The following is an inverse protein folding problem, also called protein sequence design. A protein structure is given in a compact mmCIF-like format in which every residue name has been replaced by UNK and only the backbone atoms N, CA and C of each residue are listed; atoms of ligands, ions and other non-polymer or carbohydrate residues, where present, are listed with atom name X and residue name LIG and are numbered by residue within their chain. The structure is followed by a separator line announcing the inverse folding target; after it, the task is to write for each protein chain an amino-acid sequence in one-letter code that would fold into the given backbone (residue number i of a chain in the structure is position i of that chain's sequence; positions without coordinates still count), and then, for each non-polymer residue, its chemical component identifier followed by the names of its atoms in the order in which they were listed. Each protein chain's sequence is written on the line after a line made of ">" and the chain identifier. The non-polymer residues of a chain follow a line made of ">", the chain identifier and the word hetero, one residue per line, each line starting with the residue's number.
data_IF_945477593672
#
_entry.id   IF_945477593672
#
_cell.length_a   1.000
_cell.length_b   1.000
_cell.length_c   1.000
_cell.angle_alpha   90.00
_cell.angle_beta   90.00
_cell.angle_gamma   90.00
#
_symmetry.space_group_name_H-M   'P 1'
#
loop_
_entity.id
_entity.type
_entity.pdbx_description
1 polymer ?
#
# COMPACT_ATOMS: atom_id res chain seq x y z
N UNK A 1 -15.62 7.36 5.99
CA UNK A 1 -14.39 6.45 6.04
C UNK A 1 -13.84 5.78 7.67
N UNK A 2 -14.13 4.62 7.36
CA UNK A 2 -14.20 4.06 8.36
C UNK A 2 -12.50 3.69 8.63
N UNK A 3 -12.26 4.13 9.91
CA UNK A 3 -10.67 3.53 10.62
C UNK A 3 -10.80 2.17 11.10
N UNK A 4 -10.71 1.02 10.84
CA UNK A 4 -10.29 -0.28 11.40
C UNK A 4 -9.05 -0.19 12.00
N UNK A 5 -9.06 -0.16 13.22
CA UNK A 5 -8.10 -0.84 13.89
C UNK A 5 -7.88 -1.99 13.75
N UNK A 6 -6.99 -2.47 13.38
CA UNK A 6 -6.46 -4.27 13.11
C UNK A 6 -5.05 -4.48 14.18
N UNK A 7 -5.99 -5.14 15.66
CA UNK A 7 -4.66 -5.15 16.04
C UNK A 7 -4.22 -6.89 15.78
N UNK A 8 -2.92 -6.76 15.29
CA UNK A 8 -2.30 -8.25 14.48
C UNK A 8 -1.12 -8.44 15.83
N UNK A 9 -1.36 -9.98 16.51
CA UNK A 9 -0.90 -10.23 17.23
C UNK A 9 0.81 -10.04 17.33
N UNK A 10 1.55 -9.70 17.89
CA UNK A 10 2.85 -9.05 17.97
C UNK A 10 3.49 -8.43 17.24
N UNK A 11 2.31 -7.14 16.41
CA UNK A 11 2.47 -6.29 15.73
C UNK A 11 1.76 -4.72 16.43
N UNK A 12 1.74 -4.91 17.91
CA UNK A 12 0.92 -4.07 18.54
C UNK A 12 1.17 -2.36 18.65
N UNK A 13 2.12 -1.95 17.85
CA UNK A 13 2.88 -0.43 17.13
C UNK A 13 1.93 -0.55 15.90
N UNK A 14 1.47 -1.36 14.95
CA UNK A 14 1.17 -0.99 13.47
C UNK A 14 -0.23 -0.71 13.07
N UNK A 15 -0.38 0.40 12.90
CA UNK A 15 -1.92 1.09 12.51
C UNK A 15 -2.82 0.81 10.88
N UNK A 16 -3.68 -0.09 10.84
CA UNK A 16 -4.22 -0.53 9.47
C UNK A 16 -5.01 0.51 9.33
N UNK A 17 -5.40 1.19 8.24
CA UNK A 17 -6.21 2.34 7.94
C UNK A 17 -6.63 1.79 6.25
N UNK A 18 -7.95 2.27 6.13
CA UNK A 18 -8.68 1.35 4.79
C UNK A 18 -9.84 2.59 4.79
N UNK A 19 -9.58 3.36 3.45
CA UNK A 19 -10.66 4.11 2.88
C UNK A 19 -11.56 3.79 1.73
N UNK A 20 -11.67 2.96 1.26
CA UNK A 20 -12.19 1.68 0.66
C UNK A 20 -12.62 0.13 0.97
N UNK A 21 -13.73 0.18 0.66
CA UNK A 21 -14.00 -1.84 0.70
C UNK A 21 -13.68 -2.52 -0.35
N UNK A 22 -12.84 -3.44 -0.40
CA UNK A 22 -12.62 -4.00 -1.13
C UNK A 22 -13.09 -5.04 -2.01
N UNK A 23 -13.79 -4.93 -2.86
CA UNK A 23 -15.25 -6.50 -3.18
C UNK A 23 -14.96 -7.10 -4.47
N UNK A 24 -14.07 -8.43 -4.11
CA UNK A 24 -13.90 -9.40 -4.87
C UNK A 24 -14.42 -9.36 -6.62
N UNK A 25 -14.15 -9.87 -7.57
CA UNK A 25 -15.04 -10.32 -8.94
C UNK A 25 -15.67 -11.38 -8.53
N UNK A 26 -15.65 -12.04 -7.60
CA UNK A 26 -16.32 -13.67 -7.41
C UNK A 26 -17.66 -13.08 -6.52
N UNK A 27 -17.83 -11.95 -6.10
CA UNK A 27 -19.12 -11.23 -5.34
C UNK A 27 -19.72 -10.54 -6.52
N UNK A 28 -20.84 -11.21 -7.02
CA UNK A 28 -22.30 -10.91 -7.88
C UNK A 28 -23.11 -9.59 -6.76
N UNK A 29 -23.87 -8.76 -8.01
CA UNK A 29 -24.78 -8.30 -7.69
C UNK A 29 -24.46 -7.58 -6.01
N UNK A 30 -23.25 -6.81 -6.79
CA UNK A 30 -23.35 -5.63 -5.83
C UNK A 30 -23.45 -4.21 -5.92
N UNK A 31 -23.78 -3.46 -5.43
CA UNK A 31 -24.89 -2.01 -5.66
C UNK A 31 -23.80 -1.35 -6.64
N UNK A 32 -24.05 -0.15 -6.55
CA UNK A 32 -23.52 0.75 -7.62
C UNK A 32 -22.06 1.93 -6.75
N UNK A 33 -22.30 1.68 -5.37
CA UNK A 33 -21.10 2.20 -5.01
C UNK A 33 -19.80 1.33 -5.08
N UNK A 34 -20.32 0.11 -4.68
CA UNK A 34 -19.40 -1.10 -4.30
C UNK A 34 -19.07 -1.41 -6.10
N UNK A 35 -19.72 -1.26 -7.01
CA UNK A 35 -19.16 -1.29 -8.50
C UNK A 35 -18.22 -0.49 -8.67
N UNK A 36 -18.55 0.84 -8.34
CA UNK A 36 -17.65 2.13 -8.21
C UNK A 36 -16.33 2.08 -7.67
N UNK A 37 -16.02 1.53 -6.30
CA UNK A 37 -14.96 1.06 -5.30
C UNK A 37 -13.89 0.26 -6.18
N UNK A 38 -14.99 -0.94 -6.80
CA UNK A 38 -14.02 -1.80 -7.46
C UNK A 38 -13.34 -1.08 -8.61
N UNK A 39 -14.05 -0.65 -9.40
CA UNK A 39 -13.63 0.32 -10.81
C UNK A 39 -12.15 0.92 -10.40
N UNK A 40 -12.32 1.26 -9.01
CA UNK A 40 -11.59 2.82 -8.57
C UNK A 40 -9.81 1.90 -8.40
N UNK A 41 -10.23 0.55 -7.75
CA UNK A 41 -9.00 -0.46 -7.33
C UNK A 41 -8.31 -1.05 -8.47
N UNK A 42 -8.88 -1.24 -9.61
CA UNK A 42 -8.52 -1.74 -10.80
C UNK A 42 -8.20 -0.65 -11.21
N UNK A 43 -8.49 0.67 -11.85
CA UNK A 43 -7.77 1.13 -12.52
C UNK A 43 -6.18 2.32 -11.58
N UNK A 44 -6.36 1.84 -10.58
CA UNK A 44 -5.27 2.27 -9.68
C UNK A 44 -4.16 0.88 -9.93
N UNK A 45 -4.39 0.17 -9.94
CA UNK A 45 -3.80 -1.51 -10.65
C UNK A 45 -3.58 -1.23 -11.83
N UNK A 46 -3.55 -0.67 -12.77
CA UNK A 46 -3.41 -0.35 -14.12
C UNK A 46 -2.78 0.97 -14.30
N UNK A 47 -2.48 1.71 -13.05
CA UNK A 47 -1.77 2.59 -13.38
C UNK A 47 -1.92 4.18 -13.63
N UNK A 48 -3.97 3.69 -13.57
CA UNK A 48 -4.68 4.94 -13.71
C UNK A 48 -5.26 5.67 -12.58
N UNK A 49 -5.46 6.99 -12.43
CA UNK A 49 -6.23 8.03 -11.34
C UNK A 49 -5.20 8.20 -10.58
N UNK A 50 -4.29 7.53 -10.21
CA UNK A 50 -3.41 8.09 -9.20
C UNK A 50 -3.05 9.26 -8.60
N UNK A 51 -3.59 10.55 -9.55
CA UNK A 51 -3.69 11.74 -8.60
C UNK A 51 -4.68 11.78 -7.98
N UNK A 52 -6.04 11.14 -8.02
CA UNK A 52 -7.29 11.35 -6.92
C UNK A 52 -6.70 11.21 -5.96
N UNK A 53 -6.63 9.23 -5.90
CA UNK A 53 -5.95 8.44 -4.52
C UNK A 53 -4.99 9.22 -4.18
N UNK A 54 -3.97 9.85 -4.31
CA UNK A 54 -2.78 10.40 -3.53
C UNK A 54 -3.34 11.17 -3.46
N UNK A 55 -4.36 12.29 -3.60
CA UNK A 55 -5.05 13.61 -2.83
C UNK A 55 -5.81 12.81 -1.62
N UNK A 56 -6.02 11.25 -1.92
CA UNK A 56 -6.71 11.15 -0.87
C UNK A 56 -5.68 10.91 0.20
N UNK A 57 -4.87 9.89 0.23
CA UNK A 57 -3.93 9.17 1.07
C UNK A 57 -3.40 10.53 1.88
N UNK A 58 -2.35 11.63 0.80
CA UNK A 58 -2.07 12.90 1.26
C UNK A 58 -3.10 13.66 2.42
N UNK A 59 -4.17 13.78 2.08
CA UNK A 59 -5.01 14.29 3.27
C UNK A 59 -5.13 13.53 4.64
N UNK A 60 -5.25 11.55 4.43
CA UNK A 60 -5.02 11.14 5.44
C UNK A 60 -3.76 11.22 6.13
N UNK A 61 -2.64 11.74 5.64
CA UNK A 61 -1.53 11.35 6.25
C UNK A 61 -1.23 12.86 6.89
N UNK A 62 -1.73 13.97 6.60
CA UNK A 62 -1.67 15.39 7.08
C UNK A 62 -2.80 15.00 7.72
N UNK A 63 -3.96 14.84 7.93
CA UNK A 63 -5.06 14.85 9.37
C UNK A 63 -4.14 13.98 10.05
N UNK A 64 -3.40 12.72 10.12
CA UNK A 64 -2.82 11.96 10.74
C UNK A 64 -1.47 12.69 11.83
N UNK A 65 -0.98 13.10 11.05
CA UNK A 65 0.54 13.39 11.22
C UNK A 65 0.77 14.90 11.60
N UNK A 66 -0.14 15.75 10.97
CA UNK A 66 -0.11 17.16 10.97
C UNK A 66 1.01 18.17 10.82
N UNK A 67 1.72 18.47 11.28
CA UNK A 67 3.53 18.86 11.18
C UNK A 67 4.49 18.02 10.82
N UNK A 68 4.12 17.00 11.68
CA UNK A 68 5.40 15.76 11.93
C UNK A 68 5.26 14.90 10.73
N UNK A 69 4.28 15.37 9.41
CA UNK A 69 4.25 14.62 7.81
C UNK A 69 5.19 14.14 7.57
N UNK A 70 5.87 15.74 7.87
CA UNK A 70 7.18 16.19 7.06
C UNK A 70 8.51 14.92 7.48
N UNK A 71 8.28 14.43 8.45
CA UNK A 71 9.23 12.90 9.06
C UNK A 71 8.84 12.11 8.98
N UNK A 72 7.35 12.09 8.39
CA UNK A 72 7.09 10.63 7.81
C UNK A 72 7.15 9.65 6.44
N UNK A 73 8.10 8.45 6.06
CA UNK A 73 8.14 8.04 5.31
C UNK A 73 7.39 7.20 4.45
N UNK A 74 6.91 7.69 3.45
CA UNK A 74 5.97 7.06 2.64
C UNK A 74 6.57 6.08 1.50
N UNK A 75 5.95 4.35 1.64
CA UNK A 75 6.61 3.61 0.54
C UNK A 75 5.06 2.85 0.23
N UNK A 76 5.03 2.50 -0.75
CA UNK A 76 3.71 1.34 -1.53
C UNK A 76 4.65 -0.12 -1.27
N UNK A 77 3.91 -0.80 -0.77
CA UNK A 77 3.90 -2.27 -1.09
C UNK A 77 4.86 -2.89 -2.37
N UNK A 78 5.65 -3.27 -3.03
CA UNK A 78 6.23 -3.52 -4.02
C UNK A 78 5.33 -4.36 -5.05
N UNK A 79 5.19 -4.77 -5.82
CA UNK A 79 4.39 -5.19 -7.05
C UNK A 79 4.88 -6.48 -6.98
N UNK A 80 4.60 -7.35 -8.15
CA UNK A 80 5.23 -8.78 -7.85
C UNK A 80 6.81 -9.00 -8.81
N UNK A 81 6.85 -7.67 -9.75
CA UNK A 81 7.87 -7.52 -10.85
C UNK A 81 8.33 -5.92 -10.59
N UNK A 82 9.57 -5.99 -10.60
CA UNK A 82 10.09 -4.13 -10.87
C UNK A 82 9.18 -3.74 -12.02
N UNK A 83 9.16 -3.83 -13.10
CA UNK A 83 8.74 -3.19 -13.87
C UNK A 83 7.00 -3.07 -13.55
N UNK A 84 6.22 -3.80 -13.30
CA UNK A 84 4.47 -3.55 -12.63
C UNK A 84 4.66 -2.44 -11.41
N UNK A 85 5.85 -2.34 -11.02
CA UNK A 85 5.97 -1.81 -8.77
C UNK A 85 6.52 -0.59 -10.13
N UNK A 86 7.26 0.01 -10.78
CA UNK A 86 7.52 1.65 -11.24
C UNK A 86 6.24 1.74 -11.79
N UNK A 87 5.58 0.95 -12.92
CA UNK A 87 4.02 1.47 -13.34
C UNK A 87 3.40 1.76 -12.76
N UNK A 88 2.87 0.83 -11.39
CA UNK A 88 2.10 1.05 -10.32
C UNK A 88 2.63 2.23 -9.38
N UNK A 89 3.73 2.25 -9.02
CA UNK A 89 3.90 2.78 -6.71
C UNK A 89 4.73 4.01 -7.89
N UNK A 90 5.43 4.30 -8.86
CA UNK A 90 6.24 5.08 -8.84
C UNK A 90 6.02 6.55 -8.59
N UNK A 91 5.11 6.84 -9.83
CA UNK A 91 4.31 8.15 -9.90
C UNK A 91 3.68 8.68 -8.51
N UNK A 92 2.54 7.38 -8.46
CA UNK A 92 1.53 7.45 -7.26
C UNK A 92 2.44 7.56 -5.54
N UNK A 93 3.62 7.50 -5.66
CA UNK A 93 4.26 7.31 -4.51
C UNK A 93 4.94 8.90 -4.30
N UNK A 94 5.14 9.67 -5.75
CA UNK A 94 5.62 11.07 -6.16
C UNK A 94 4.46 11.76 -5.63
N UNK A 95 3.51 11.42 -6.61
CA UNK A 95 2.15 12.40 -5.80
C UNK A 95 1.59 12.70 -4.36
N UNK A 96 1.53 11.29 -3.83
CA UNK A 96 2.03 11.64 -2.52
C UNK A 96 2.13 12.43 -1.98
N UNK A 97 3.64 12.28 -2.13
CA UNK A 97 4.68 12.83 -1.36
C UNK A 97 4.51 14.52 -1.89
N UNK A 98 4.46 14.83 -2.80
CA UNK A 98 4.18 16.14 -3.31
C UNK A 98 3.00 16.81 -2.79
N UNK A 99 1.93 16.26 -2.20
CA UNK A 99 0.64 16.54 -2.03
C UNK A 99 0.60 16.51 -0.43
N UNK A 100 1.49 15.69 0.67
CA UNK A 100 1.44 15.51 2.08
C UNK A 100 2.35 16.25 2.31
N UNK A 101 3.79 16.35 1.79
CA UNK A 101 5.21 16.84 2.29
C UNK A 101 5.64 15.52 2.76
N UNK A 102 5.07 14.20 2.83
CA UNK A 102 5.72 12.99 3.29
C UNK A 102 7.31 13.28 2.68
N UNK A 103 8.36 12.16 3.12
CA UNK A 103 9.19 11.75 2.45
C UNK A 103 9.03 10.67 1.60
N UNK A 104 9.61 10.42 0.25
CA UNK A 104 9.17 9.51 -0.81
C UNK A 104 10.41 8.32 -0.36
N UNK A 105 9.44 7.00 0.36
CA UNK A 105 10.54 5.87 0.19
C UNK A 105 10.34 4.90 -1.29
N UNK A 106 9.78 5.22 -2.12
CA UNK A 106 10.06 4.37 -3.26
C UNK A 106 11.51 4.08 -3.47
N UNK A 107 12.22 4.81 -3.77
CA UNK A 107 13.48 4.15 -4.37
C UNK A 107 14.33 3.65 -3.59
N UNK A 108 13.79 3.53 -2.25
CA UNK A 108 14.48 2.36 -0.97
C UNK A 108 13.59 1.22 -0.84
N UNK A 109 13.00 0.67 -1.26
CA UNK A 109 12.36 -0.47 -1.76
C UNK A 109 12.25 -0.90 -3.14
N UNK A 110 13.78 -2.23 -3.31
CA UNK A 110 13.40 -2.60 -4.51
C UNK A 110 12.96 -4.12 -4.54
N UNK A 111 12.64 -4.37 -5.75
CA UNK A 111 11.84 -6.06 -5.64
C UNK A 111 12.64 -6.64 -6.63
N UNK A 112 13.13 -7.51 -5.48
CA UNK A 112 13.92 -8.87 -5.79
C UNK A 112 13.66 -10.51 -6.28
N UNK A 113 13.90 -10.39 -7.13
CA UNK A 113 13.17 -12.09 -8.02
C UNK A 113 11.86 -11.60 -8.26
N UNK A 114 11.69 -11.98 -9.20
CA UNK A 114 10.61 -12.47 -9.69
C UNK A 114 9.43 -13.48 -8.92
N UNK A 115 8.17 -13.02 -8.25
CA UNK A 115 7.32 -13.49 -7.28
C UNK A 115 5.93 -13.75 -7.69
N UNK A 116 6.14 -15.21 -7.78
CA UNK A 116 4.93 -15.95 -8.43
C UNK A 116 3.69 -15.37 -7.92
N UNK A 117 2.74 -14.92 -8.50
CA UNK A 117 1.50 -14.45 -8.14
C UNK A 117 0.23 -15.62 -7.15
N UNK A 118 0.42 -15.04 -6.29
CA UNK A 118 -0.25 -15.96 -5.18
C UNK A 118 -1.52 -16.67 -5.51
N UNK A 119 -2.27 -15.44 -6.44
CA UNK A 119 -3.71 -15.88 -6.58
C UNK A 119 -3.48 -16.46 -8.01
N UNK A 120 -4.12 -17.69 -7.94
CA UNK A 120 -4.59 -18.98 -8.42
C UNK A 120 -3.55 -20.40 -8.13
N UNK A 121 -2.30 -20.30 -7.30
CA UNK A 121 -1.41 -21.56 -7.15
C UNK A 121 -1.84 -21.80 -5.69
N UNK A 122 -1.89 -23.01 -5.26
CA UNK A 122 -1.87 -23.33 -3.77
C UNK A 122 -0.43 -22.99 -3.28
N UNK A 123 -0.10 -21.76 -3.28
CA UNK A 123 1.17 -21.25 -2.57
C UNK A 123 1.09 -21.93 -0.81
N UNK A 124 2.09 -22.40 -0.40
CA UNK A 124 1.70 -23.52 1.12
C UNK A 124 2.10 -21.36 1.94
N UNK A 125 1.44 -21.92 2.67
CA UNK A 125 1.27 -20.82 4.10
C UNK A 125 2.26 -20.24 4.39
N UNK A 126 3.79 -21.13 4.15
CA UNK A 126 5.09 -20.35 5.33
C UNK A 126 5.69 -20.08 3.66
N UNK A 127 5.44 -20.10 3.06
CA UNK A 127 6.18 -18.83 1.47
C UNK A 127 5.58 -17.37 1.98
N UNK A 128 4.07 -17.85 2.54
CA UNK A 128 3.64 -15.60 1.94
C UNK A 128 4.39 -15.13 3.22
N UNK A 129 4.81 -16.05 4.49
CA UNK A 129 4.78 -15.62 5.61
C UNK A 129 6.56 -15.07 5.21
N UNK A 130 7.54 -16.22 4.75
CA UNK A 130 8.99 -15.97 4.54
C UNK A 130 8.93 -14.48 4.15
N UNK A 131 7.80 -14.25 2.90
CA UNK A 131 8.25 -13.30 1.97
C UNK A 131 7.47 -12.04 2.84
N UNK A 132 6.50 -11.56 3.48
CA UNK A 132 6.26 -10.54 4.35
C UNK A 132 7.29 -10.43 4.72
N UNK A 133 7.92 -11.35 6.28
CA UNK A 133 9.24 -10.98 6.60
C UNK A 133 10.62 -10.49 5.75
N UNK A 134 10.95 -11.33 4.81
CA UNK A 134 11.72 -10.24 3.98
C UNK A 134 11.73 -8.89 3.69
N UNK A 135 10.23 -8.58 3.29
CA UNK A 135 9.78 -6.93 3.18
C UNK A 135 10.13 -6.10 3.84
N UNK A 136 9.65 -6.75 5.35
CA UNK A 136 9.71 -5.79 6.87
C UNK A 136 10.94 -5.35 7.11
N UNK A 137 11.97 -6.72 6.66
CA UNK A 137 13.53 -6.62 7.37
C UNK A 137 13.96 -5.73 6.46
N UNK A 138 14.05 -5.64 5.35
CA UNK A 138 14.03 -4.44 4.04
C UNK A 138 14.18 -3.63 4.32
N UNK A 139 12.95 -3.34 4.56
CA UNK A 139 11.67 -1.76 5.04
C UNK A 139 12.52 -1.26 6.26
N UNK A 140 12.65 -2.02 7.73
CA UNK A 140 13.64 -1.44 8.74
C UNK A 140 14.91 -1.07 8.34
N UNK A 141 15.91 -1.95 7.53
CA UNK A 141 16.83 -1.94 7.28
C UNK A 141 17.45 -0.31 6.84
N UNK A 142 16.53 -0.20 5.44
CA UNK A 142 16.36 1.15 4.52
C UNK A 142 16.17 2.21 5.63
N UNK A 143 15.53 2.68 6.52
CA UNK A 143 14.89 3.97 7.23
C UNK A 143 15.30 3.58 8.66
N UNK A 144 16.38 2.93 9.37
CA UNK A 144 16.88 2.95 10.99
C UNK A 144 16.08 4.06 11.39
N UNK A 145 15.57 4.44 12.20
CA UNK A 145 15.22 5.63 12.92
C UNK A 145 13.90 6.65 12.90
N UNK A 146 13.22 6.21 11.26
CA UNK A 146 11.69 6.47 10.61
C UNK A 146 10.67 5.85 10.72
N UNK A 147 9.59 6.27 11.40
CA UNK A 147 8.33 5.56 11.69
C UNK A 147 7.76 5.52 9.89
N UNK A 148 7.27 4.38 9.69
CA UNK A 148 6.61 3.24 8.74
C UNK A 148 5.47 3.70 8.71
N UNK A 149 4.56 3.40 7.72
CA UNK A 149 3.67 3.76 7.53
C UNK A 149 2.81 2.21 6.01
N UNK A 150 2.95 1.46 6.05
CA UNK A 150 2.59 0.61 4.78
C UNK A 150 0.95 0.60 4.82
N UNK A 151 0.52 1.22 3.02
CA UNK A 151 -0.52 0.94 2.57
C UNK A 151 -0.40 -0.19 2.29
N UNK A 152 -1.11 -1.34 2.45
CA UNK A 152 -1.23 -2.82 1.87
C UNK A 152 -2.66 -2.51 1.52
N UNK A 153 -2.46 -2.91 0.08
CA UNK A 153 -3.84 -3.39 -0.99
C UNK A 153 -4.16 -4.52 -0.70
N UNK A 154 -5.06 -5.06 0.64
CA UNK A 154 -5.54 -6.53 0.28
C UNK A 154 -6.26 -6.36 -1.23
#
# INVERSE_FOLDING_TARGET
>A
MNVVQVYIKGQEDKELSSFLRYYTVRIKNIGMDAFFYRQVIYDFKDGRNHADVAKCVAKMLVKKFGRKVRSVVFSCVPASSQERNEARNKNFSELVCKFSGAINGFSHVKVVGERTAVHGTKVKKDEREKNMTKFDKAVSAAFTGHRFYNFSQQ
#
